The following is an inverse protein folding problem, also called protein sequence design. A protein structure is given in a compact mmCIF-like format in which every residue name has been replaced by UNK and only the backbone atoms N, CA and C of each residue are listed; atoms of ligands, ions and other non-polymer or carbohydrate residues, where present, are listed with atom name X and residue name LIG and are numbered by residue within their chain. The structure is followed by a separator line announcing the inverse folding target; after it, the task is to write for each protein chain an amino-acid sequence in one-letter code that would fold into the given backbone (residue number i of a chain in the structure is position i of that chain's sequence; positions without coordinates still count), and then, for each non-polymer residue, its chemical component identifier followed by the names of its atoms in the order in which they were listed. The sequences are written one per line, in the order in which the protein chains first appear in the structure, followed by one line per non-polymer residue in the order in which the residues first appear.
data_IF_670035490389
#
_entry.id   IF_670035490389
#
_cell.length_a   1.000
_cell.length_b   1.000
_cell.length_c   1.000
_cell.angle_alpha   90.00
_cell.angle_beta   90.00
_cell.angle_gamma   90.00
#
_symmetry.space_group_name_H-M   'P 1'
#
loop_
_entity.id
_entity.type
_entity.pdbx_description
1 polymer ?
#
# COMPACT_ATOMS: atom_id res chain seq x y z
N UNK A 1 14.11 9.83 13.62
CA UNK A 1 15.42 8.86 12.90
C UNK A 1 16.08 8.75 11.84
N UNK A 2 17.06 9.52 10.96
CA UNK A 2 17.25 9.56 9.42
C UNK A 2 19.03 8.93 9.63
N UNK A 3 19.51 8.49 10.52
CA UNK A 3 20.62 7.50 10.24
C UNK A 3 20.57 6.41 9.60
N UNK A 4 21.18 6.05 8.34
CA UNK A 4 20.94 4.36 7.88
C UNK A 4 21.13 3.31 9.02
N UNK A 5 22.11 3.90 9.91
CA UNK A 5 22.87 2.57 10.75
C UNK A 5 21.44 1.99 12.19
N UNK A 6 21.35 3.28 12.43
CA UNK A 6 19.81 3.29 13.19
C UNK A 6 18.96 2.90 12.83
N UNK A 7 18.50 3.00 11.99
CA UNK A 7 17.36 2.41 10.78
C UNK A 7 17.46 1.34 10.70
N UNK A 8 18.69 0.60 10.24
CA UNK A 8 18.52 -0.92 10.32
C UNK A 8 18.69 -1.53 11.50
N UNK A 9 19.07 -0.80 12.83
CA UNK A 9 18.62 -1.49 13.98
C UNK A 9 17.13 -1.42 14.58
N UNK A 10 16.66 -0.59 14.04
CA UNK A 10 15.25 -0.50 14.31
C UNK A 10 14.49 -1.21 13.59
N UNK A 11 14.53 -0.98 12.49
CA UNK A 11 13.53 -2.19 11.29
C UNK A 11 13.44 -3.24 12.05
N UNK A 12 14.70 -4.40 12.52
CA UNK A 12 14.93 -5.68 12.66
C UNK A 12 14.67 -5.83 14.73
N UNK A 13 14.69 -5.06 15.14
CA UNK A 13 14.54 -4.73 16.45
C UNK A 13 12.32 -4.72 16.99
N UNK A 14 11.54 -5.32 16.18
CA UNK A 14 10.43 -5.47 16.30
C UNK A 14 10.17 -5.88 18.14
N UNK A 15 11.11 -6.06 18.84
CA UNK A 15 10.59 -6.32 20.26
C UNK A 15 10.94 -4.89 21.45
N UNK A 16 11.75 -4.03 21.15
CA UNK A 16 11.79 -2.74 20.95
C UNK A 16 11.25 -1.74 20.60
N UNK A 17 11.06 -2.16 19.17
CA UNK A 17 10.51 -1.06 18.49
C UNK A 17 8.96 -2.08 17.59
N UNK A 18 7.92 -1.61 18.06
CA UNK A 18 6.56 -2.39 17.99
C UNK A 18 6.11 -1.57 16.43
N UNK A 19 5.25 -2.42 15.42
CA UNK A 19 4.94 -2.06 14.70
C UNK A 19 3.17 -1.64 15.00
N UNK A 20 2.94 -2.09 16.09
CA UNK A 20 1.64 -1.98 16.66
C UNK A 20 1.51 -0.47 17.12
N UNK A 21 0.80 0.82 16.04
CA UNK A 21 1.12 2.09 16.78
C UNK A 21 -0.66 2.33 16.29
N UNK A 22 -1.27 2.67 17.46
CA UNK A 22 -2.61 3.33 16.67
C UNK A 22 -2.26 4.99 16.15
N UNK A 23 -2.49 4.59 14.98
CA UNK A 23 -2.60 5.97 14.19
C UNK A 23 -3.69 6.93 13.54
N UNK A 24 -4.54 5.92 13.33
CA UNK A 24 -6.33 6.45 12.66
C UNK A 24 -7.14 7.09 13.91
N UNK A 25 -6.65 6.88 15.28
CA UNK A 25 -7.45 7.40 15.99
C UNK A 25 -7.22 8.53 17.08
N UNK A 26 -6.04 9.65 16.44
CA UNK A 26 -5.88 10.45 16.63
C UNK A 26 -5.99 12.33 15.77
N UNK A 27 -6.80 11.74 15.05
CA UNK A 27 -7.40 12.70 14.53
C UNK A 27 -9.00 13.70 15.28
N UNK A 28 -8.79 15.14 15.33
CA UNK A 28 -9.61 15.77 16.10
C UNK A 28 -10.87 15.57 15.84
N UNK A 29 -11.31 13.95 15.26
CA UNK A 29 -12.72 13.30 15.60
C UNK A 29 -12.50 12.18 15.77
N UNK A 30 -11.77 11.40 17.33
CA UNK A 30 -11.33 10.23 17.30
C UNK A 30 -12.82 9.73 17.16
N UNK A 31 -13.04 8.37 16.94
CA UNK A 31 -13.85 7.23 16.82
C UNK A 31 -14.79 7.29 15.75
N UNK A 32 -14.97 8.65 15.44
CA UNK A 32 -16.08 9.00 14.05
C UNK A 32 -16.31 8.33 13.27
N UNK A 33 -14.68 8.20 12.71
CA UNK A 33 -14.78 7.30 11.56
C UNK A 33 -15.36 5.66 11.38
N UNK A 34 -14.58 5.20 12.60
CA UNK A 34 -15.17 3.58 12.82
C UNK A 34 -16.23 3.76 13.29
N UNK A 35 -16.97 4.13 14.07
CA UNK A 35 -18.69 4.62 14.17
C UNK A 35 -19.37 4.70 12.51
N UNK A 36 -19.33 5.22 11.76
CA UNK A 36 -19.71 5.23 10.31
C UNK A 36 -19.64 4.19 9.89
N UNK A 37 -18.34 3.43 9.83
CA UNK A 37 -18.15 2.01 9.55
C UNK A 37 -19.38 0.97 9.87
N UNK A 38 -18.99 1.14 10.96
CA UNK A 38 -20.25 0.43 12.59
C UNK A 38 -21.82 0.30 12.06
N UNK A 39 -21.94 1.34 11.95
CA UNK A 39 -23.14 1.87 12.08
C UNK A 39 -23.68 1.67 10.71
N UNK A 40 -22.98 1.60 9.62
CA UNK A 40 -23.65 1.45 8.11
C UNK A 40 -23.18 0.49 8.32
N UNK A 41 -23.18 -0.63 8.80
CA UNK A 41 -23.15 -2.75 8.43
C UNK A 41 -21.81 -2.63 8.12
N UNK A 42 -21.09 -1.85 8.00
CA UNK A 42 -19.41 -2.31 7.43
C UNK A 42 -18.83 -2.43 8.52
N UNK A 43 -17.39 -3.01 8.82
CA UNK A 43 -16.44 -3.52 9.31
C UNK A 43 -15.39 -2.86 10.16
N UNK A 44 -15.25 -1.95 11.39
CA UNK A 44 -13.95 -1.36 12.06
C UNK A 44 -12.72 -1.97 11.25
N UNK A 45 -11.96 -1.08 11.38
CA UNK A 45 -10.30 -1.31 11.37
C UNK A 45 -9.84 -1.87 12.51
N UNK A 46 -8.88 -3.00 12.16
CA UNK A 46 -8.22 -3.47 13.15
C UNK A 46 -7.04 -3.69 12.31
N UNK A 47 -6.18 -4.11 13.33
CA UNK A 47 -4.70 -4.37 13.17
C UNK A 47 -4.14 -5.28 12.26
N UNK A 48 -3.69 -5.05 10.77
CA UNK A 48 -3.08 -6.58 10.17
C UNK A 48 -2.38 -6.01 10.09
N UNK A 49 -1.36 -6.93 8.83
CA UNK A 49 0.18 -6.91 8.21
C UNK A 49 0.97 -5.88 9.24
N UNK A 50 1.72 -5.03 8.62
CA UNK A 50 1.99 -3.41 8.63
C UNK A 50 2.41 -3.35 10.39
N UNK A 51 0.88 -3.61 10.61
CA UNK A 51 0.65 -2.74 12.29
C UNK A 51 0.42 -3.71 12.97
N UNK A 52 1.42 -5.05 12.68
CA UNK A 52 1.23 -5.65 13.47
C UNK A 52 2.82 -6.45 13.62
N UNK A 53 3.14 -7.17 14.98
CA UNK A 53 4.54 -8.08 15.24
C UNK A 53 4.27 -8.87 15.21
N UNK A 54 4.92 -9.77 15.52
CA UNK A 54 5.07 -11.14 15.45
C UNK A 54 4.74 -11.65 17.16
N UNK A 55 4.01 -12.56 16.89
CA UNK A 55 3.50 -14.11 16.17
C UNK A 55 2.12 -13.20 15.36
N UNK A 56 1.47 -13.02 15.51
CA UNK A 56 0.27 -11.99 14.60
C UNK A 56 0.68 -11.66 13.02
N UNK A 57 2.05 -11.17 13.08
CA UNK A 57 2.24 -10.58 11.51
C UNK A 57 2.62 -11.51 10.97
N UNK A 58 3.17 -12.89 11.26
CA UNK A 58 3.80 -13.97 10.48
C UNK A 58 2.66 -14.50 9.84
N UNK A 59 1.43 -14.59 11.17
CA UNK A 59 -0.17 -15.07 10.31
C UNK A 59 -0.63 -14.78 9.10
N UNK A 60 -0.66 -13.15 9.17
CA UNK A 60 -0.91 -12.48 7.85
C UNK A 60 0.04 -12.55 6.71
N UNK A 61 1.26 -12.81 7.03
CA UNK A 61 2.00 -12.61 6.05
C UNK A 61 2.33 -14.22 5.52
N UNK A 62 2.16 -15.50 6.14
CA UNK A 62 2.27 -16.60 5.64
C UNK A 62 1.06 -16.52 4.07
N UNK A 63 -0.03 -15.83 4.66
CA UNK A 63 -1.15 -15.85 3.32
C UNK A 63 -0.93 -15.45 2.27
N UNK A 64 -0.24 -13.42 2.68
CA UNK A 64 0.05 -12.85 1.66
C UNK A 64 1.06 -13.55 0.70
N UNK A 65 2.32 -13.98 1.29
CA UNK A 65 3.75 -14.42 0.74
C UNK A 65 3.74 -15.76 -0.54
N UNK A 66 2.43 -16.56 0.39
CA UNK A 66 2.06 -17.35 -0.90
C UNK A 66 1.91 -17.35 -2.44
N UNK A 67 1.08 -15.85 -2.48
CA UNK A 67 0.65 -16.09 -3.55
C UNK A 67 1.48 -14.28 -4.22
N UNK A 68 2.53 -13.30 -3.50
CA UNK A 68 3.11 -12.62 -4.08
C UNK A 68 4.78 -13.54 -4.37
N UNK A 69 4.52 -14.85 -4.29
CA UNK A 69 6.23 -14.99 -4.59
C UNK A 69 7.18 -15.12 -5.82
N UNK A 70 7.96 -15.12 -6.05
CA UNK A 70 8.74 -15.02 -7.13
C UNK A 70 8.55 -15.22 -8.16
N UNK A 71 8.06 -16.49 -7.95
CA UNK A 71 7.52 -16.92 -9.41
C UNK A 71 6.14 -16.35 -10.24
N UNK A 72 5.32 -15.93 -8.81
CA UNK A 72 3.82 -15.15 -9.35
C UNK A 72 4.44 -14.03 -9.66
N UNK A 73 5.27 -13.13 -9.20
CA UNK A 73 5.55 -11.98 -9.56
C UNK A 73 6.56 -11.85 -10.93
N UNK A 74 7.30 -12.75 -11.01
CA UNK A 74 7.80 -12.74 -12.79
C UNK A 74 6.87 -13.70 -13.88
N UNK A 75 5.73 -14.13 -13.39
CA UNK A 75 4.92 -14.55 -14.25
C UNK A 75 3.73 -13.29 -14.55
N UNK A 76 3.99 -12.51 -14.05
CA UNK A 76 2.77 -11.20 -14.28
C UNK A 76 4.01 -10.22 -15.07
N UNK A 77 4.91 -10.43 -15.63
CA UNK A 77 5.70 -10.00 -15.95
C UNK A 77 5.22 -9.36 -17.63
N UNK A 78 4.68 -10.57 -18.86
CA UNK A 78 3.64 -10.00 -19.95
C UNK A 78 2.56 -9.34 -19.49
N UNK A 79 2.00 -9.85 -18.52
CA UNK A 79 0.18 -9.04 -18.14
C UNK A 79 0.99 -8.07 -17.91
N UNK A 80 1.63 -7.13 -17.02
CA UNK A 80 2.62 -5.76 -16.90
C UNK A 80 3.00 -4.93 -18.12
N UNK A 81 3.69 -6.05 -19.06
CA UNK A 81 4.39 -5.00 -20.48
C UNK A 81 3.26 -4.98 -20.98
N UNK A 82 2.10 -5.63 -21.38
CA UNK A 82 0.89 -5.47 -21.71
C UNK A 82 -0.11 -4.46 -21.40
N UNK A 83 -0.48 -4.08 -20.62
CA UNK A 83 -0.66 -3.12 -19.94
C UNK A 83 -0.20 -1.69 -20.28
N UNK A 84 1.11 -2.15 -19.81
CA UNK A 84 1.73 -0.87 -20.27
C UNK A 84 2.07 -0.38 -21.83
N UNK A 85 2.10 -1.02 -22.56
CA UNK A 85 1.92 -1.05 -24.21
C UNK A 85 0.84 -0.17 -24.62
N UNK A 86 -0.77 -0.55 -23.80
CA UNK A 86 -2.40 -0.33 -24.30
C UNK A 86 -2.25 1.03 -23.47
N UNK A 87 -1.70 1.54 -22.70
CA UNK A 87 -1.47 2.70 -21.70
C UNK A 87 -0.78 4.12 -23.16
N UNK A 88 0.30 3.36 -23.07
CA UNK A 88 1.14 3.95 -24.23
C UNK A 88 0.25 4.57 -25.68
N UNK A 89 -0.57 3.17 -25.98
CA UNK A 89 -0.56 3.78 -27.40
C UNK A 89 -1.93 4.47 -27.50
N UNK A 90 -2.95 4.74 -26.20
CA UNK A 90 -3.92 5.41 -26.06
C UNK A 90 -3.36 7.22 -26.45
N UNK A 91 -1.85 7.42 -26.30
CA UNK A 91 -1.39 9.27 -25.97
C UNK A 91 -0.55 8.82 -26.92
N UNK A 92 0.18 7.75 -27.84
CA UNK A 92 1.36 8.53 -28.90
C UNK A 92 1.07 9.21 -29.40
N UNK A 93 0.08 8.63 -30.42
CA UNK A 93 -0.29 9.29 -31.49
C UNK A 93 -0.44 10.66 -31.27
N UNK A 94 -1.05 11.26 -30.46
CA UNK A 94 -1.38 12.61 -29.59
C UNK A 94 0.05 13.30 -29.13
N UNK A 95 1.09 12.42 -29.35
CA UNK A 95 2.25 13.19 -29.16
C UNK A 95 1.91 14.09 -27.83
N UNK A 96 1.63 13.97 -26.70
CA UNK A 96 1.30 14.03 -25.52
C UNK A 96 0.10 13.72 -24.53
N UNK A 97 0.54 13.71 -23.38
CA UNK A 97 -0.33 13.11 -22.12
C UNK A 97 -0.34 13.57 -20.64
N UNK A 98 -1.20 13.91 -20.15
CA UNK A 98 -0.95 13.90 -18.76
C UNK A 98 -0.67 12.86 -18.26
N UNK A 99 0.49 12.82 -18.48
CA UNK A 99 1.13 11.29 -17.41
C UNK A 99 0.68 10.79 -16.16
N UNK A 100 0.66 11.78 -15.06
CA UNK A 100 0.19 11.55 -13.36
C UNK A 100 -1.01 10.60 -13.98
N UNK A 101 -2.21 11.19 -14.66
CA UNK A 101 -2.74 10.57 -14.64
C UNK A 101 -3.30 9.49 -15.98
N UNK A 102 -2.69 9.65 -17.15
CA UNK A 102 -3.26 8.81 -18.71
C UNK A 102 -1.80 7.29 -18.17
N UNK A 103 -0.99 8.14 -17.22
CA UNK A 103 -0.40 6.18 -16.94
C UNK A 103 -0.16 6.00 -15.79
N UNK A 104 0.62 7.13 -14.79
CA UNK A 104 1.23 6.44 -13.63
C UNK A 104 0.55 6.14 -12.72
N UNK A 105 -1.05 6.58 -12.63
CA UNK A 105 -2.29 6.11 -12.05
C UNK A 105 -2.83 5.09 -12.35
N UNK A 106 -2.67 5.07 -13.67
CA UNK A 106 -3.72 3.71 -14.57
C UNK A 106 -3.31 2.52 -14.45
N UNK A 107 -1.46 2.42 -14.29
CA UNK A 107 -0.83 1.24 -14.09
C UNK A 107 -1.01 0.00 -13.29
N UNK A 108 -0.39 1.03 -11.88
CA UNK A 108 -0.96 -0.01 -10.79
C UNK A 108 -2.12 -0.15 -10.34
N UNK A 109 -3.15 0.61 -10.84
CA UNK A 109 -4.41 0.61 -10.46
C UNK A 109 -5.05 -0.91 -11.63
N UNK A 110 -4.96 -1.14 -12.36
CA UNK A 110 -4.92 -2.08 -13.13
C UNK A 110 -4.50 -3.04 -12.87
N UNK A 111 -3.18 -3.34 -12.37
CA UNK A 111 -2.43 -4.30 -12.20
C UNK A 111 -3.50 -4.72 -10.09
N UNK A 112 -3.18 -3.91 -9.08
CA UNK A 112 -3.90 -4.30 -8.30
C UNK A 112 -4.99 -4.94 -8.24
N UNK A 113 -6.36 -4.25 -9.36
CA UNK A 113 -7.82 -4.43 -9.63
C UNK A 113 -7.60 -5.85 -9.94
N UNK A 114 -6.45 -6.59 -10.73
CA UNK A 114 -6.79 -7.62 -11.15
C UNK A 114 -6.04 -8.99 -10.53
N UNK A 115 -4.85 -8.26 -9.60
CA UNK A 115 -4.50 -9.40 -8.49
C UNK A 115 -5.62 -10.21 -7.55
N UNK A 116 -6.44 -8.28 -7.13
CA UNK A 116 -7.64 -8.37 -6.04
C UNK A 116 -9.03 -9.39 -6.92
N UNK A 117 -8.72 -10.06 -8.48
CA UNK A 117 -9.59 -10.75 -9.08
C UNK A 117 -10.96 -9.83 -9.46
N UNK A 118 -11.00 -8.25 -9.90
CA UNK A 118 -11.36 -7.17 -10.23
C UNK A 118 -11.57 -6.64 -10.99
N UNK A 119 -12.31 -6.28 -11.99
CA UNK A 119 -12.29 -5.69 -13.39
C UNK A 119 -11.64 -4.17 -13.95
N UNK A 120 -11.18 -4.29 -14.92
CA UNK A 120 -10.98 -3.15 -15.32
C UNK A 120 -11.46 -1.37 -15.43
N UNK A 121 -12.92 -1.56 -15.48
CA UNK A 121 -14.01 -0.81 -15.69
C UNK A 121 -13.64 -0.32 -14.39
N UNK A 122 -13.40 -0.60 -13.13
CA UNK A 122 -13.42 -0.44 -12.15
C UNK A 122 -12.71 0.56 -11.19
N UNK A 123 -11.46 1.00 -12.03
CA UNK A 123 -9.81 1.64 -11.92
C UNK A 123 -10.48 3.03 -10.88
N UNK A 124 -10.99 3.76 -11.83
CA UNK A 124 -11.11 4.66 -11.39
C UNK A 124 -12.40 4.75 -10.19
N UNK A 125 -13.12 4.07 -9.78
CA UNK A 125 -13.76 3.84 -8.57
C UNK A 125 -12.31 3.25 -7.14
N UNK A 126 -11.81 2.56 -8.07
CA UNK A 126 -10.21 2.04 -6.97
C UNK A 126 -9.77 2.45 -6.40
N UNK A 127 -9.69 3.50 -7.27
CA UNK A 127 -8.89 4.96 -6.99
C UNK A 127 -9.77 6.26 -5.88
N UNK A 128 -10.71 5.93 -5.95
CA UNK A 128 -11.87 6.78 -5.00
C UNK A 128 -11.66 6.02 -4.35
N UNK A 129 -11.74 4.90 -3.56
CA UNK A 129 -11.70 4.24 -2.11
C UNK A 129 -10.45 3.98 -1.94
N UNK A 130 -9.22 4.28 -2.68
CA UNK A 130 -7.93 4.16 -1.86
C UNK A 130 -7.86 5.79 -1.45
N UNK A 131 -8.21 6.77 -2.18
CA UNK A 131 -7.89 8.47 -1.60
C UNK A 131 -8.48 8.55 -0.36
N UNK A 132 -10.37 7.63 -0.03
CA UNK A 132 -11.11 7.68 1.04
C UNK A 132 -10.07 7.04 1.93
N UNK A 133 -9.41 6.16 2.18
CA UNK A 133 -8.65 5.08 2.77
C UNK A 133 -7.34 5.65 3.26
N UNK A 134 -6.72 6.54 2.84
CA UNK A 134 -5.73 7.39 3.05
C UNK A 134 -5.82 8.49 3.44
N UNK A 135 -7.26 9.50 3.10
CA UNK A 135 -7.52 10.87 3.39
C UNK A 135 -7.47 10.77 4.87
N UNK A 136 -9.02 11.40 5.07
CA UNK A 136 -9.23 11.97 6.56
C UNK A 136 -9.21 11.00 7.91
N UNK A 137 -9.31 9.54 7.40
CA UNK A 137 -8.62 9.18 8.92
C UNK A 137 -7.34 9.02 9.52
N UNK A 138 -6.25 9.37 8.56
CA UNK A 138 -5.00 10.03 9.02
C UNK A 138 -4.66 11.45 8.87
N UNK A 139 -5.64 12.39 8.65
CA UNK A 139 -5.32 13.77 8.62
C UNK A 139 -5.63 14.29 9.90
N UNK A 140 -4.84 14.69 10.61
CA UNK A 140 -4.80 15.53 11.88
C UNK A 140 -5.51 16.94 12.03
N UNK A 141 -5.44 17.10 10.49
CA UNK A 141 -6.43 18.15 10.82
C UNK A 141 -8.12 18.27 9.82
N UNK A 142 -8.67 16.85 9.42
CA UNK A 142 -9.37 16.64 8.78
C UNK A 142 -10.52 17.15 9.28
N UNK A 143 -11.37 17.76 8.54
CA UNK A 143 -13.10 18.38 8.86
C UNK A 143 -13.65 16.92 9.01
N UNK A 144 -14.94 17.15 10.05
CA UNK A 144 -15.86 16.21 10.25
C UNK A 144 -16.79 15.92 8.99
N UNK A 145 -16.71 16.99 7.95
CA UNK A 145 -17.53 16.53 6.50
C UNK A 145 -16.24 15.51 6.11
N UNK A 146 -14.89 16.04 5.98
CA UNK A 146 -14.46 14.95 4.96
C UNK A 146 -14.03 13.36 5.96
N UNK A 147 -14.21 13.17 6.95
CA UNK A 147 -14.26 12.13 7.66
C UNK A 147 -15.64 11.40 7.03
N UNK A 148 -16.31 11.60 7.34
CA UNK A 148 -17.67 11.42 7.06
C UNK A 148 -18.45 11.15 5.36
N UNK A 149 -17.41 11.79 4.58
CA UNK A 149 -17.25 11.41 3.17
C UNK A 149 -16.61 10.92 2.49
N UNK A 150 -15.30 10.26 3.45
CA UNK A 150 -14.38 9.42 3.58
C UNK A 150 -14.72 7.75 4.23
N UNK A 151 -14.84 7.75 5.09
CA UNK A 151 -16.05 6.47 6.06
C UNK A 151 -16.89 6.33 4.67
N UNK A 152 -17.34 7.14 4.50
CA UNK A 152 -18.90 6.73 3.67
C UNK A 152 -18.39 6.14 2.32
N UNK A 153 -17.55 6.22 1.40
CA UNK A 153 -16.67 5.78 0.12
C UNK A 153 -16.00 4.56 1.22
N UNK A 154 -15.17 4.48 1.80
CA UNK A 154 -14.86 3.29 2.35
C UNK A 154 -15.65 1.93 2.78
N UNK A 155 -16.93 2.54 3.29
CA UNK A 155 -18.12 1.62 3.44
C UNK A 155 -18.48 1.13 2.36
N UNK A 156 -18.65 1.64 1.36
CA UNK A 156 -19.41 1.52 0.15
C UNK A 156 -18.19 0.34 -0.45
N UNK A 157 -16.62 0.58 -0.47
CA UNK A 157 -15.93 -0.44 -0.67
C UNK A 157 -15.89 -1.76 0.31
N UNK A 158 -16.19 -1.62 1.24
CA UNK A 158 -16.29 -2.67 2.22
C UNK A 158 -17.44 -3.36 1.66
N UNK A 159 -18.53 -3.21 1.34
CA UNK A 159 -20.07 -3.82 1.07
C UNK A 159 -19.23 -4.29 -0.27
N UNK A 160 -18.92 -3.72 -1.23
CA UNK A 160 -18.74 -4.44 -2.77
C UNK A 160 -17.63 -6.00 -2.16
N UNK A 161 -16.46 -5.58 -1.48
CA UNK A 161 -15.93 -6.40 -1.17
C UNK A 161 -15.97 -7.44 -0.54
N UNK A 162 -17.13 -7.28 0.46
CA UNK A 162 -17.74 -8.53 1.73
C UNK A 162 -18.46 -9.45 0.48
N UNK A 163 -19.29 -8.79 -0.71
CA UNK A 163 -19.76 -9.58 -1.62
C UNK A 163 -19.01 -10.48 -2.49
N UNK A 164 -17.56 -10.07 -3.08
CA UNK A 164 -16.77 -10.38 -3.86
C UNK A 164 -16.16 -11.74 -2.86
N UNK A 165 -15.60 -11.59 -1.88
CA UNK A 165 -15.25 -12.76 -0.91
C UNK A 165 -16.41 -13.55 -0.52
N UNK A 166 -17.42 -13.40 -0.90
CA UNK A 166 -18.62 -14.08 -0.69
C UNK A 166 -18.42 -15.41 -1.89
N UNK A 167 -18.45 -14.32 -3.16
CA UNK A 167 -18.65 -15.31 -4.73
C UNK A 167 -17.44 -16.26 -4.52
N UNK A 168 -15.75 -15.39 -4.23
CA UNK A 168 -14.91 -16.36 -4.00
C UNK A 168 -15.04 -17.73 -3.06
N UNK A 169 -15.41 -17.40 -1.78
CA UNK A 169 -15.74 -18.74 -1.04
C UNK A 169 -16.40 -19.86 -1.98
N UNK A 170 -17.71 -19.40 -2.63
CA UNK A 170 -18.82 -20.56 -3.59
C UNK A 170 -17.83 -20.71 -4.90
N UNK A 171 -17.13 -19.39 -5.67
CA UNK A 171 -16.79 -19.84 -6.79
C UNK A 171 -14.89 -19.24 -7.05
N UNK A 172 -14.22 -20.42 -6.17
CA UNK A 172 -12.83 -20.11 -5.92
C UNK A 172 -12.51 -20.00 -7.90
N UNK A 173 -11.51 -19.06 -7.75
CA UNK A 173 -11.02 -18.49 -9.13
C UNK A 173 -9.23 -18.16 -8.57
N UNK A 174 -8.22 -18.04 -10.00
CA UNK A 174 -7.07 -17.92 -9.70
C UNK A 174 -6.74 -16.55 -9.07
N UNK A 175 -6.93 -15.73 -7.70
CA UNK A 175 -6.91 -14.65 -7.70
C UNK A 175 -6.95 -14.76 -6.39
N UNK A 176 -6.00 -13.74 -5.72
CA UNK A 176 -5.79 -13.27 -4.11
C UNK A 176 -6.75 -13.39 -3.15
N UNK A 177 -7.61 -12.86 -3.64
CA UNK A 177 -9.19 -13.15 -2.65
C UNK A 177 -9.67 -14.32 -2.54
N UNK A 178 -9.38 -15.19 -3.47
CA UNK A 178 -10.00 -17.18 -3.21
C UNK A 178 -9.00 -17.63 -2.69
N UNK A 179 -7.16 -16.91 -2.60
CA UNK A 179 -6.56 -17.52 -1.75
C UNK A 179 -6.75 -17.21 -0.31
N UNK A 180 -7.03 -15.95 0.22
CA UNK A 180 -7.15 -15.46 1.47
C UNK A 180 -8.58 -15.99 2.24
N UNK A 181 -10.14 -16.31 1.25
CA UNK A 181 -11.17 -16.56 1.83
C UNK A 181 -10.89 -18.04 1.82
N UNK A 182 -10.32 -18.66 1.14
CA UNK A 182 -9.92 -20.27 1.06
C UNK A 182 -8.82 -21.11 1.50
N UNK A 183 -8.38 -20.20 2.35
CA UNK A 183 -7.08 -20.12 3.01
C UNK A 183 -7.21 -21.34 4.38
N UNK A 184 -7.65 -22.68 4.04
CA UNK A 184 -8.03 -24.35 4.89
C UNK A 184 -6.78 -24.74 4.97
N UNK A 185 -5.86 -24.39 6.50
CA UNK A 185 -4.98 -25.26 6.86
C UNK A 185 -4.77 -24.80 8.36
N UNK A 186 -4.05 -24.89 8.98
CA UNK A 186 -3.23 -25.04 10.03
C UNK A 186 -3.83 -24.04 11.33
N UNK A 187 -3.75 -23.22 10.66
CA UNK A 187 -4.23 -21.37 11.05
C UNK A 187 -5.88 -21.17 11.03
N UNK A 188 -6.09 -20.68 11.79
CA UNK A 188 -7.63 -20.05 12.11
C UNK A 188 -7.20 -19.15 10.78
N UNK A 189 -8.54 -19.01 10.33
CA UNK A 189 -9.23 -18.29 9.28
C UNK A 189 -9.43 -16.92 9.54
N UNK A 190 -9.27 -16.19 8.29
CA UNK A 190 -9.51 -14.78 8.48
C UNK A 190 -10.75 -14.16 8.58
N UNK A 191 -11.24 -13.41 10.01
CA UNK A 191 -13.01 -13.02 10.25
C UNK A 191 -12.80 -12.19 8.83
N UNK A 192 -13.77 -11.49 8.76
CA UNK A 192 -14.48 -10.61 7.82
C UNK A 192 -13.86 -9.32 8.15
N UNK A 193 -13.45 -8.76 9.73
CA UNK A 193 -12.82 -7.51 9.42
C UNK A 193 -11.71 -7.35 9.15
N UNK A 194 -10.56 -8.43 9.27
CA UNK A 194 -9.44 -8.98 9.31
C UNK A 194 -9.05 -9.43 7.49
N UNK A 195 -9.96 -9.71 6.76
CA UNK A 195 -9.62 -9.90 5.50
C UNK A 195 -10.07 -8.20 4.68
N UNK A 196 -11.25 -7.23 4.77
CA UNK A 196 -11.42 -6.24 4.61
C UNK A 196 -10.25 -5.24 5.11
N UNK A 197 -9.40 -5.63 6.45
CA UNK A 197 -8.08 -4.74 6.78
C UNK A 197 -7.06 -5.37 6.06
N UNK A 198 -6.83 -6.49 5.10
CA UNK A 198 -5.92 -6.86 4.53
C UNK A 198 -5.89 -6.25 3.07
N UNK A 199 -6.97 -6.54 2.66
CA UNK A 199 -7.35 -6.08 1.27
C UNK A 199 -7.66 -4.65 1.45
N UNK A 200 -7.69 -3.77 2.35
CA UNK A 200 -7.52 -2.65 2.51
C UNK A 200 -5.59 -1.89 1.92
N UNK A 201 -5.04 -2.97 3.11
CA UNK A 201 -3.50 -2.68 2.91
C UNK A 201 -2.79 -2.76 1.59
N UNK A 202 -3.30 -3.78 1.43
CA UNK A 202 -3.11 -4.05 -0.35
C UNK A 202 -3.23 -3.26 -1.76
N UNK A 203 -4.30 -2.80 -1.23
CA UNK A 203 -4.75 -1.34 -2.61
C UNK A 203 -4.71 0.09 -2.37
N UNK A 204 -4.28 -0.08 -0.95
CA UNK A 204 -3.55 1.36 -0.18
C UNK A 204 -1.69 1.45 -0.41
N UNK A 205 -1.19 0.35 -0.27
CA UNK A 205 0.17 -0.28 -0.69
C UNK A 205 0.67 -0.14 -1.98
N UNK A 206 -0.31 -1.08 -2.94
CA UNK A 206 0.00 -1.28 -3.85
C UNK A 206 0.00 0.23 -5.36
N UNK A 207 -1.31 0.86 -4.73
CA UNK A 207 -1.47 1.57 -5.74
C UNK A 207 -0.51 3.14 -5.70
N UNK A 208 -0.63 3.91 -4.76
CA UNK A 208 -0.20 5.21 -4.52
C UNK A 208 1.37 5.33 -4.35
N UNK A 209 1.61 4.49 -4.09
CA UNK A 209 3.18 4.43 -4.05
C UNK A 209 4.14 4.23 -5.20
N UNK A 210 3.06 2.86 -5.92
CA UNK A 210 3.97 3.01 -6.97
C UNK A 210 3.76 3.95 -7.96
N UNK A 211 2.35 4.40 -7.94
CA UNK A 211 2.01 5.87 -8.78
C UNK A 211 3.04 7.01 -8.46
N UNK A 212 3.25 7.20 -7.39
CA UNK A 212 4.27 8.33 -7.11
C UNK A 212 5.47 7.82 -7.51
N UNK A 213 6.38 6.90 -7.49
CA UNK A 213 7.85 6.13 -7.48
C UNK A 213 7.52 6.29 -9.15
N UNK A 214 6.55 5.93 -9.82
CA UNK A 214 6.61 6.04 -11.60
C UNK A 214 6.79 7.38 -11.91
N UNK A 215 6.03 8.37 -11.52
CA UNK A 215 5.94 9.80 -11.33
C UNK A 215 7.55 10.44 -11.06
N UNK A 216 7.75 10.20 -10.25
CA UNK A 216 9.09 10.58 -10.03
C UNK A 216 10.28 10.10 -10.89
N UNK A 217 10.27 8.86 -11.39
CA UNK A 217 11.36 8.44 -12.26
C UNK A 217 10.93 9.17 -13.39
N UNK A 218 9.61 9.58 -13.81
CA UNK A 218 9.51 10.40 -15.40
C UNK A 218 10.10 11.65 -14.61
N UNK A 219 9.74 12.25 -13.59
CA UNK A 219 10.56 13.61 -13.28
C UNK A 219 11.41 13.75 -13.45
N UNK A 220 12.61 12.81 -13.19
CA UNK A 220 13.88 13.19 -13.35
C UNK A 220 14.17 12.42 -14.62
N UNK A 221 13.65 11.52 -15.73
CA UNK A 221 13.79 11.27 -17.03
C UNK A 221 13.55 12.94 -17.78
N UNK A 222 12.17 13.44 -17.36
CA UNK A 222 12.49 14.91 -18.40
C UNK A 222 13.72 15.90 -17.45
N UNK A 223 14.01 15.95 -16.51
CA UNK A 223 14.76 16.71 -15.82
C UNK A 223 16.28 16.49 -15.88
N UNK A 224 16.50 15.54 -16.22
CA UNK A 224 17.89 14.76 -16.96
C UNK A 224 17.89 14.08 -18.05
N UNK A 225 18.24 14.85 -19.41
CA UNK A 225 17.89 14.03 -20.60
C UNK A 225 19.55 13.48 -21.33
N UNK A 226 20.21 13.12 -20.20
CA UNK A 226 21.43 12.39 -20.33
C UNK A 226 21.23 11.50 -19.84
N UNK A 227 20.16 11.08 -18.73
CA UNK A 227 19.57 9.71 -18.28
C UNK A 227 18.86 9.05 -19.42
N UNK A 228 18.12 9.71 -19.90
CA UNK A 228 17.57 9.29 -21.10
C UNK A 228 18.20 8.55 -22.12
N UNK A 229 19.65 9.11 -22.52
CA UNK A 229 20.48 8.85 -23.38
C UNK A 229 21.20 7.72 -22.79
N UNK A 230 21.81 8.05 -22.09
CA UNK A 230 22.60 6.62 -21.31
C UNK A 230 21.23 5.33 -21.24
N UNK A 231 20.13 5.02 -20.18
CA UNK A 231 19.52 4.13 -20.50
C UNK A 231 19.08 3.61 -22.23
N UNK A 232 18.55 4.73 -22.72
CA UNK A 232 18.65 4.13 -24.30
C UNK A 232 19.91 3.31 -24.91
N UNK A 233 21.01 3.95 -24.41
CA UNK A 233 22.13 3.50 -25.00
C UNK A 233 22.34 1.69 -23.82
N UNK A 234 22.23 1.84 -23.16
CA UNK A 234 22.70 0.54 -22.79
C UNK A 234 21.06 0.46 -21.16
N UNK A 235 20.54 -0.40 -21.55
CA UNK A 235 18.78 -1.21 -21.15
C UNK A 235 19.31 -1.87 -19.68
N UNK A 236 20.51 -2.29 -19.45
CA UNK A 236 20.91 -3.05 -18.33
C UNK A 236 21.11 -2.09 -17.15
N UNK A 237 20.99 -0.79 -17.13
CA UNK A 237 20.99 -0.07 -16.38
C UNK A 237 19.72 0.25 -15.54
N UNK A 238 18.69 0.29 -16.63
CA UNK A 238 16.95 0.24 -15.80
C UNK A 238 16.91 -0.11 -14.13
N UNK A 239 17.42 -0.80 -14.13
CA UNK A 239 17.04 -1.55 -12.73
C UNK A 239 18.19 -0.90 -12.11
N UNK A 240 18.86 -0.61 -11.64
CA UNK A 240 20.00 0.53 -11.33
C UNK A 240 19.51 2.05 -11.14
N UNK A 241 18.70 2.56 -12.31
CA UNK A 241 17.91 3.99 -12.45
C UNK A 241 16.53 3.68 -11.50
N UNK A 242 15.74 2.62 -11.57
CA UNK A 242 15.15 2.34 -10.72
C UNK A 242 15.37 2.57 -9.05
N UNK A 243 16.47 1.54 -8.99
CA UNK A 243 16.57 1.31 -7.31
C UNK A 243 17.35 3.17 -7.34
N UNK A 244 17.61 3.68 -7.56
CA UNK A 244 17.91 5.37 -7.32
C UNK A 244 16.99 6.22 -7.34
N UNK A 245 15.96 6.00 -8.18
CA UNK A 245 14.64 6.68 -8.05
C UNK A 245 13.82 6.91 -6.23
N UNK A 246 13.81 4.98 -6.37
CA UNK A 246 13.42 4.41 -5.23
C UNK A 246 14.22 5.26 -3.72
N UNK A 247 15.54 5.44 -4.22
CA UNK A 247 16.26 6.21 -3.00
C UNK A 247 16.08 7.16 -2.82
N UNK A 248 16.50 8.02 -3.94
CA UNK A 248 16.95 9.65 -3.83
C UNK A 248 15.26 10.27 -3.63
N UNK A 249 14.18 10.14 -4.28
CA UNK A 249 12.52 10.35 -4.11
C UNK A 249 11.40 9.02 -3.52
N UNK A 250 11.98 8.57 -2.57
CA UNK A 250 11.79 7.78 -1.57
C UNK A 250 9.76 7.88 -1.66
N UNK A 251 9.35 7.06 -2.50
CA UNK A 251 7.65 7.07 -2.14
C UNK A 251 6.51 7.24 -0.68
N UNK A 252 7.68 6.52 0.20
CA UNK A 252 7.34 6.34 1.59
C UNK A 252 8.56 6.98 1.97
N UNK A 253 7.96 8.25 2.81
CA UNK A 253 8.93 8.63 3.40
C UNK A 253 9.57 8.88 5.00
N UNK A 254 8.67 7.98 5.52
CA UNK A 254 8.66 7.55 7.01
C UNK A 254 7.84 6.94 7.06
N UNK A 255 7.89 5.98 8.17
CA UNK A 255 6.62 5.03 8.95
C UNK A 255 7.07 5.04 10.80
N UNK A 256 6.00 5.02 11.45
CA UNK A 256 6.15 5.01 13.03
C UNK A 256 6.48 3.94 13.48
N UNK A 257 6.96 3.58 14.79
CA UNK A 257 7.05 3.05 15.83
C UNK A 257 7.25 3.35 16.90
N UNK A 258 6.97 2.59 17.93
CA UNK A 258 6.68 2.67 19.67
C UNK A 258 7.46 1.99 19.96
N UNK A 259 8.43 2.81 20.72
CA UNK A 259 9.60 1.69 21.76
C UNK A 259 8.74 1.39 22.64
N UNK A 260 8.82 0.17 23.17
CA UNK A 260 8.05 -1.05 23.89
C UNK A 260 8.83 -0.83 25.36
N UNK A 261 9.71 -0.66 25.51
CA UNK A 261 11.16 -0.18 26.62
C UNK A 261 11.85 1.11 26.17
N UNK A 262 12.61 1.40 27.99
CA UNK A 262 13.56 2.02 27.46
C UNK A 262 14.81 1.77 26.46
N UNK A 263 15.25 2.18 25.45
CA UNK A 263 16.21 1.50 24.54
C UNK A 263 17.16 3.02 24.05
N UNK A 264 18.31 2.57 24.12
CA UNK A 264 19.26 3.20 23.51
C UNK A 264 19.49 3.17 22.01
N UNK A 265 19.73 4.08 20.91
CA UNK A 265 19.70 4.19 19.93
C UNK A 265 21.03 5.50 19.45
N UNK A 266 22.10 4.98 19.14
CA UNK A 266 23.27 6.08 19.40
C UNK A 266 23.54 6.52 20.89
N UNK A 267 23.55 7.38 20.77
CA UNK A 267 23.91 8.12 21.99
C UNK A 267 22.38 8.53 22.48
N UNK A 268 21.42 8.82 21.95
CA UNK A 268 20.04 9.08 22.48
C UNK A 268 19.18 7.77 23.32
N UNK A 269 18.88 7.73 24.51
CA UNK A 269 17.82 7.21 25.10
C UNK A 269 16.44 7.53 24.62
N UNK A 270 15.51 6.48 24.59
CA UNK A 270 14.26 6.45 23.57
C UNK A 270 13.91 6.05 24.54
N UNK A 271 12.54 6.67 25.24
CA UNK A 271 11.91 6.34 26.59
C UNK A 271 10.82 5.35 26.14
N UNK A 272 10.29 4.25 27.02
CA UNK A 272 9.15 3.13 26.26
C UNK A 272 7.71 4.53 26.26
N UNK A 273 7.00 3.78 25.36
CA UNK A 273 5.47 4.61 25.00
C UNK A 273 6.77 5.68 23.85
N UNK A 274 7.06 6.21 23.75
CA UNK A 274 7.55 7.01 22.65
C UNK A 274 7.65 6.54 21.47
N UNK A 275 7.29 7.60 20.42
CA UNK A 275 6.94 7.60 19.28
C UNK A 275 7.73 7.82 18.51
N UNK A 276 8.13 6.54 17.65
CA UNK A 276 9.21 7.06 16.76
C UNK A 276 9.19 7.16 15.15
N UNK A 277 9.85 8.52 14.40
CA UNK A 277 9.19 8.62 12.91
C UNK A 277 10.69 8.04 12.27
N UNK A 278 10.55 7.30 11.64
CA UNK A 278 12.05 6.08 10.82
C UNK A 278 11.64 6.90 9.51
N UNK A 279 12.66 7.54 9.23
CA UNK A 279 12.42 8.35 7.84
C UNK A 279 13.29 7.46 6.91
N UNK A 280 12.76 6.84 5.55
CA UNK A 280 13.83 6.26 4.74
C UNK A 280 14.24 7.26 3.52
N UNK A 281 13.46 8.62 3.44
CA UNK A 281 14.41 9.32 2.49
C UNK A 281 15.13 10.41 2.58
N UNK A 282 15.67 10.67 3.74
CA UNK A 282 16.73 11.50 4.43
C UNK A 282 18.17 10.55 4.63
N UNK A 283 17.69 8.67 5.07
CA UNK A 283 18.80 8.12 5.20
C UNK A 283 19.83 7.63 4.56
#
# INVERSE_FOLDING_TARGET
ITKNQDLRQILKDYRSFSNNVKVTDRGPFPGLYQSILRDGGGWEHVQTLQRTDPPKHDRYRKLVDRVFSIKHVRAMTPRIENVVNNLIDKFIDNGKCEFSHDFAMAMPGIIVAEQLGLEYEQVSTFKMWADAMLGAAYSPTATEAEMRRDAGIELQAQKFLADVFEDRRLNPREDLISAMVNAYGDDDPLNMSELQNVVRQLITGGFETTQSAINHGMWVLVRMPEVVDELRADHSLVKAFVEEVLRWESPVQFLMRQATEDVKISDTLIPAGALGMVGYGPA
#
